data_IF_859342552425
#
_entry.id   IF_859342552425
#
_cell.length_a   1.000
_cell.length_b   1.000
_cell.length_c   1.000
_cell.angle_alpha   90.00
_cell.angle_beta   90.00
_cell.angle_gamma   90.00
#
_symmetry.space_group_name_H-M   'P 1'
#
loop_
_entity.id
_entity.type
_entity.pdbx_description
1 polymer ?
#
# COMPACT_ATOMS: atom_id res chain seq x y z
N UNK A 1 1.49 18.86 -70.12
CA UNK A 1 1.41 17.55 -70.71
C UNK A 1 1.55 16.40 -69.31
N UNK A 2 0.34 16.05 -68.64
CA UNK A 2 -0.49 15.23 -68.45
C UNK A 2 -0.30 13.49 -69.01
N UNK A 3 0.11 12.85 -67.78
CA UNK A 3 -1.38 12.22 -66.89
C UNK A 3 -0.78 11.72 -65.90
N UNK A 4 -1.01 12.00 -64.69
CA UNK A 4 -2.29 11.24 -64.36
C UNK A 4 -2.75 9.57 -64.31
N UNK A 5 -2.12 8.81 -63.10
CA UNK A 5 -2.74 7.66 -62.54
C UNK A 5 -3.52 7.80 -60.89
N UNK A 6 -4.46 7.47 -60.66
CA UNK A 6 -4.93 7.29 -59.75
C UNK A 6 -5.64 6.17 -59.66
N UNK A 7 -5.29 5.20 -58.58
CA UNK A 7 -6.24 4.17 -58.24
C UNK A 7 -5.98 2.86 -57.35
N UNK A 8 -6.80 3.46 -56.06
CA UNK A 8 -7.35 2.19 -55.31
C UNK A 8 -7.35 1.40 -55.85
N UNK A 9 -7.08 0.07 -55.24
CA UNK A 9 -7.41 -1.55 -54.64
C UNK A 9 -7.38 -1.76 -53.43
N UNK A 10 -8.22 -2.03 -52.60
CA UNK A 10 -8.07 -2.96 -51.96
C UNK A 10 -8.16 -4.15 -51.76
N UNK A 11 -7.39 -4.88 -51.03
CA UNK A 11 -7.22 -6.32 -50.54
C UNK A 11 -6.99 -6.61 -49.28
N UNK A 12 -8.33 -7.24 -48.56
CA UNK A 12 -8.53 -7.60 -47.20
C UNK A 12 -8.28 -9.04 -47.55
N UNK A 13 -7.05 -9.20 -46.44
CA UNK A 13 -7.15 -11.19 -46.56
C UNK A 13 -6.41 -11.41 -44.88
N UNK A 14 -6.56 -11.44 -44.01
CA UNK A 14 -6.55 -12.21 -42.78
C UNK A 14 -5.85 -13.53 -43.25
N UNK A 15 -4.52 -13.79 -42.25
CA UNK A 15 -4.28 -15.18 -41.79
C UNK A 15 -3.47 -15.04 -40.97
N UNK A 16 -3.82 -15.85 -39.32
CA UNK A 16 -3.11 -15.87 -38.38
C UNK A 16 -1.53 -16.19 -38.33
N UNK A 17 -0.96 -15.31 -37.24
CA UNK A 17 0.31 -15.99 -36.66
C UNK A 17 -0.14 -17.28 -35.69
N UNK A 18 1.03 -18.28 -36.52
CA UNK A 18 1.42 -19.53 -35.76
C UNK A 18 2.62 -19.59 -35.50
N UNK A 19 3.54 -18.91 -34.24
CA UNK A 19 4.88 -18.93 -34.41
C UNK A 19 4.75 -20.12 -33.15
N UNK A 20 5.43 -21.38 -33.55
CA UNK A 20 6.24 -22.39 -32.39
C UNK A 20 6.20 -22.61 -30.75
N UNK A 21 6.00 -23.39 -30.36
CA UNK A 21 6.12 -23.90 -28.75
C UNK A 21 7.35 -24.83 -28.47
N UNK A 22 7.35 -24.54 -26.82
CA UNK A 22 8.18 -25.68 -26.36
C UNK A 22 9.45 -26.05 -26.63
N UNK A 23 10.57 -25.44 -25.12
CA UNK A 23 10.14 -26.03 -24.09
C UNK A 23 11.19 -25.04 -22.47
N UNK A 24 10.19 -25.07 -21.68
CA UNK A 24 10.53 -25.05 -20.42
C UNK A 24 10.13 -25.59 -19.58
N UNK A 25 10.34 -26.79 -19.13
CA UNK A 25 9.14 -27.72 -18.29
C UNK A 25 9.45 -27.34 -16.75
N UNK A 26 7.99 -26.48 -16.80
CA UNK A 26 7.86 -26.46 -14.94
C UNK A 26 7.19 -27.53 -14.80
N UNK A 27 7.70 -28.16 -14.07
CA UNK A 27 7.59 -29.35 -12.75
C UNK A 27 6.41 -28.91 -12.31
N UNK A 28 4.70 -29.92 -12.53
CA UNK A 28 3.80 -29.00 -11.78
C UNK A 28 3.77 -29.93 -10.60
N UNK A 29 4.84 -30.21 -9.91
CA UNK A 29 4.48 -30.68 -8.58
C UNK A 29 4.73 -30.16 -7.25
N UNK A 30 5.14 -28.46 -7.84
CA UNK A 30 5.42 -27.72 -6.78
C UNK A 30 4.62 -26.88 -6.62
N UNK A 31 3.52 -26.33 -7.15
CA UNK A 31 2.21 -25.59 -6.88
C UNK A 31 1.22 -26.53 -5.58
N UNK A 32 1.30 -25.72 -4.48
CA UNK A 32 0.28 -26.07 -3.63
C UNK A 32 -0.53 -25.02 -4.05
N UNK A 33 -1.95 -25.70 -3.89
CA UNK A 33 -3.14 -24.67 -4.50
C UNK A 33 -3.32 -23.29 -3.96
N UNK A 34 -2.63 -22.49 -5.14
CA UNK A 34 -3.17 -21.05 -5.31
C UNK A 34 -4.35 -20.59 -5.56
N UNK A 35 -4.78 -20.62 -4.37
CA UNK A 35 -6.37 -19.57 -4.22
C UNK A 35 -5.88 -19.02 -5.46
N UNK A 36 -7.03 -18.34 -6.07
CA UNK A 36 -7.36 -16.75 -6.82
C UNK A 36 -7.41 -15.73 -6.46
N UNK A 37 -6.36 -15.21 -6.31
CA UNK A 37 -6.62 -13.86 -5.77
C UNK A 37 -7.18 -13.41 -7.08
N UNK A 38 -8.42 -12.74 -7.02
CA UNK A 38 -9.26 -12.07 -7.59
C UNK A 38 -8.76 -10.89 -7.58
N UNK A 39 -8.62 -9.96 -8.83
CA UNK A 39 -8.31 -8.44 -8.60
C UNK A 39 -9.41 -7.92 -8.56
N UNK A 40 -9.72 -6.69 -8.08
CA UNK A 40 -11.05 -6.13 -8.48
C UNK A 40 -11.09 -5.38 -9.37
N UNK A 41 -12.00 -4.71 -9.52
CA UNK A 41 -12.32 -3.48 -11.00
C UNK A 41 -11.75 -2.34 -10.75
N UNK A 42 -10.20 -2.09 -9.13
CA UNK A 42 -10.01 -1.08 -9.13
C UNK A 42 -8.15 -1.45 -9.14
N UNK A 43 -8.18 -2.64 -9.13
CA UNK A 43 -6.37 -2.99 -8.77
C UNK A 43 -6.22 -4.02 -8.03
N UNK A 44 -7.25 -4.28 -6.51
CA UNK A 44 -7.12 -4.97 -5.69
C UNK A 44 -6.92 -6.36 -5.29
N UNK A 45 -5.88 -6.74 -4.81
CA UNK A 45 -6.79 -8.19 -4.85
C UNK A 45 -7.24 -8.36 -3.74
N UNK A 46 -8.34 -9.08 -4.20
CA UNK A 46 -9.85 -9.33 -3.42
C UNK A 46 -9.91 -10.34 -2.52
N UNK A 47 -9.73 -10.12 -1.03
CA UNK A 47 -9.25 -11.10 -0.29
C UNK A 47 -10.52 -11.74 0.20
N UNK A 48 -11.88 -11.64 -0.14
CA UNK A 48 -12.71 -12.34 0.49
C UNK A 48 -13.15 -13.49 -0.13
N UNK A 49 -12.97 -14.49 0.85
CA UNK A 49 -12.90 -16.07 1.00
C UNK A 49 -11.85 -16.51 1.27
N UNK A 50 -10.55 -15.45 1.40
CA UNK A 50 -9.19 -16.41 2.06
C UNK A 50 -9.25 -16.92 3.73
N UNK A 51 -8.84 -18.16 3.57
CA UNK A 51 -8.86 -18.61 5.39
C UNK A 51 -8.10 -17.41 6.09
N UNK A 52 -7.83 -17.37 7.36
CA UNK A 52 -7.01 -16.78 7.98
C UNK A 52 -5.47 -16.75 7.98
N UNK A 53 -5.27 -17.96 7.89
CA UNK A 53 -3.86 -18.19 7.49
C UNK A 53 -3.20 -18.28 6.27
N UNK A 54 -4.31 -18.37 4.74
CA UNK A 54 -4.06 -17.13 4.10
C UNK A 54 -3.62 -15.75 3.51
N UNK A 55 -4.78 -15.23 4.70
CA UNK A 55 -4.71 -13.68 4.97
C UNK A 55 -3.13 -13.26 6.22
N UNK A 56 -3.09 -14.70 6.55
CA UNK A 56 -1.67 -13.98 7.44
C UNK A 56 -0.51 -14.56 6.64
N UNK A 57 -0.49 -15.50 5.78
CA UNK A 57 0.50 -15.32 4.72
C UNK A 57 0.30 -13.94 3.51
N UNK A 58 -0.51 -13.63 3.44
CA UNK A 58 -0.04 -12.69 2.45
C UNK A 58 -0.39 -11.42 3.06
N UNK A 59 -0.77 -11.36 4.36
CA UNK A 59 -0.45 -9.85 5.03
C UNK A 59 -0.55 -10.34 6.39
N UNK A 60 1.00 -10.76 7.08
CA UNK A 60 1.28 -11.27 8.15
C UNK A 60 0.97 -10.26 9.41
N UNK A 61 0.63 -8.85 9.13
CA UNK A 61 0.56 -7.67 10.15
C UNK A 61 -1.10 -7.09 10.10
N UNK A 62 -1.69 -7.57 9.32
CA UNK A 62 -3.37 -7.07 9.45
C UNK A 62 -3.87 -7.01 10.39
N UNK A 63 -3.75 -7.54 11.38
CA UNK A 63 -4.09 -7.71 12.69
C UNK A 63 -3.49 -6.26 13.90
N UNK A 64 -3.12 -5.65 13.24
CA UNK A 64 -2.68 -4.30 13.98
C UNK A 64 -3.41 -3.31 13.12
N UNK A 65 -3.24 -3.01 11.96
CA UNK A 65 -4.12 -2.32 11.18
C UNK A 65 -5.82 -2.33 11.66
N UNK A 66 -6.43 -1.51 11.73
CA UNK A 66 -7.80 -1.05 11.89
C UNK A 66 -8.30 -0.62 10.44
N UNK A 67 -9.10 -1.82 9.86
CA UNK A 67 -10.08 -1.23 8.84
C UNK A 67 -11.37 0.04 9.18
N UNK A 68 -10.81 1.13 9.57
CA UNK A 68 -11.55 2.03 9.85
C UNK A 68 -11.66 2.90 9.06
N UNK A 69 -12.87 4.07 8.68
CA UNK A 69 -12.79 5.51 7.85
C UNK A 69 -11.89 6.52 8.68
N UNK A 70 -11.47 7.66 8.03
CA UNK A 70 -10.77 8.86 8.97
C UNK A 70 -11.72 8.86 9.83
N UNK A 71 -12.91 9.27 9.85
CA UNK A 71 -13.63 10.11 11.14
C UNK A 71 -13.45 9.46 12.10
N UNK A 72 -13.69 8.09 11.83
CA UNK A 72 -13.70 6.84 12.49
C UNK A 72 -12.19 6.37 13.16
N UNK A 73 -11.25 7.05 12.71
CA UNK A 73 -10.17 6.58 13.27
C UNK A 73 -9.44 7.79 14.50
N UNK A 74 -10.27 9.00 14.03
CA UNK A 74 -10.04 10.31 14.97
C UNK A 74 -10.75 10.08 16.10
N UNK A 75 -12.12 9.61 15.83
CA UNK A 75 -12.80 9.15 16.76
C UNK A 75 -12.98 8.27 17.89
N UNK A 76 -11.97 6.91 17.32
CA UNK A 76 -11.39 5.58 18.37
C UNK A 76 -10.26 6.75 19.03
N UNK A 77 -9.22 7.51 18.39
CA UNK A 77 -8.19 8.19 18.90
C UNK A 77 -8.74 8.91 19.82
N UNK A 78 -9.58 9.71 20.10
CA UNK A 78 -9.84 10.84 20.71
C UNK A 78 -10.54 9.99 21.98
N UNK A 79 -11.17 8.74 21.99
CA UNK A 79 -11.58 7.86 22.98
C UNK A 79 -10.85 7.15 23.38
N UNK A 80 -9.81 6.38 23.02
CA UNK A 80 -8.45 5.61 23.55
C UNK A 80 -7.15 6.47 23.78
N UNK A 81 -8.02 8.04 23.72
CA UNK A 81 -6.53 8.90 24.42
C UNK A 81 -5.33 8.72 23.56
N UNK A 82 -5.11 8.46 22.18
CA UNK A 82 -4.25 8.24 21.15
C UNK A 82 -4.02 8.70 19.95
N UNK A 83 -2.98 8.60 19.22
CA UNK A 83 -2.46 9.39 18.51
C UNK A 83 -3.29 8.69 17.03
N UNK A 84 -3.24 9.17 15.79
CA UNK A 84 -3.88 8.17 14.61
C UNK A 84 -2.49 8.30 13.82
N UNK A 85 -1.62 7.19 13.53
CA UNK A 85 -1.24 6.88 12.71
C UNK A 85 -1.60 6.07 11.16
N UNK A 86 -1.40 7.26 10.49
CA UNK A 86 -1.63 6.36 8.68
C UNK A 86 -0.82 5.73 8.34
N UNK A 87 -0.64 4.74 7.90
CA UNK A 87 0.65 4.15 7.27
C UNK A 87 0.11 4.27 5.65
N UNK A 88 0.67 4.66 4.43
CA UNK A 88 0.56 5.06 3.52
C UNK A 88 1.05 3.84 2.60
N UNK A 89 0.58 3.22 1.65
CA UNK A 89 1.20 2.18 1.00
C UNK A 89 0.54 1.21 -0.24
N UNK A 90 1.50 0.78 -0.68
CA UNK A 90 0.89 0.23 -2.31
C UNK A 90 1.06 -1.60 -2.35
N UNK A 91 -0.11 -1.86 -2.49
CA UNK A 91 0.29 -3.71 -2.31
C UNK A 91 1.41 -4.04 -3.33
N UNK A 92 1.70 -3.80 -4.73
CA UNK A 92 2.64 -3.63 -5.23
C UNK A 92 3.72 -2.84 -5.24
N UNK A 93 4.00 -1.98 -3.73
CA UNK A 93 5.55 -1.54 -3.73
C UNK A 93 6.32 -2.03 -2.51
N UNK A 94 6.85 -2.83 -3.29
CA UNK A 94 8.39 -3.29 -2.92
C UNK A 94 9.23 -2.61 -1.91
N UNK A 95 9.31 -1.22 -1.69
CA UNK A 95 9.93 -0.44 -1.01
C UNK A 95 9.18 -0.77 0.67
N UNK A 96 7.78 -0.53 0.28
CA UNK A 96 6.52 -0.64 1.17
C UNK A 96 6.77 -1.82 2.12
N UNK A 97 6.82 -3.22 1.46
CA UNK A 97 7.35 -4.35 2.18
C UNK A 97 8.41 -4.59 2.87
N UNK A 98 9.59 -3.82 2.24
CA UNK A 98 10.73 -4.09 3.22
C UNK A 98 10.80 -2.96 4.11
N UNK A 99 10.18 -1.94 4.44
CA UNK A 99 10.01 -1.11 5.17
C UNK A 99 9.10 -1.72 6.35
N UNK A 100 7.71 -2.47 6.06
CA UNK A 100 6.66 -3.59 6.98
C UNK A 100 7.72 -4.61 7.52
N UNK A 101 8.69 -5.28 6.85
CA UNK A 101 9.00 -6.32 7.57
C UNK A 101 10.22 -5.97 8.42
N UNK A 102 11.00 -4.92 7.97
CA UNK A 102 12.32 -4.22 8.47
C UNK A 102 11.99 -2.83 9.72
N UNK A 103 10.82 -2.07 9.55
CA UNK A 103 10.70 -1.52 9.95
C UNK A 103 9.38 -1.19 11.11
N UNK A 104 8.88 -1.22 10.07
CA UNK A 104 7.23 -0.99 10.89
C UNK A 104 7.00 -2.09 12.19
N UNK A 105 6.95 -3.16 11.73
CA UNK A 105 6.88 -4.43 12.40
C UNK A 105 7.63 -5.46 13.42
N UNK A 106 8.96 -4.68 14.08
CA UNK A 106 10.19 -4.86 14.63
C UNK A 106 8.99 -4.52 15.87
N UNK A 107 9.61 -5.40 16.71
CA UNK A 107 8.94 -5.62 18.29
C UNK A 107 8.88 -4.19 18.82
N UNK A 108 9.71 -3.41 18.59
CA UNK A 108 10.22 -2.12 19.67
C UNK A 108 8.54 -1.17 18.79
N UNK A 109 9.03 -1.05 17.56
CA UNK A 109 7.58 -0.29 16.76
C UNK A 109 6.25 -0.78 16.83
N UNK A 110 5.71 -1.93 17.10
CA UNK A 110 4.58 -2.80 16.89
C UNK A 110 4.45 -2.58 18.98
N UNK A 111 5.22 -2.46 19.78
CA UNK A 111 5.13 -2.32 21.07
C UNK A 111 4.29 -0.73 21.48
N UNK A 112 5.01 0.36 20.71
CA UNK A 112 4.61 1.81 21.10
C UNK A 112 3.42 2.00 19.88
N UNK A 113 3.34 1.79 18.68
CA UNK A 113 1.66 1.27 17.91
C UNK A 113 0.93 1.21 18.72
N UNK A 114 0.91 -0.31 19.37
CA UNK A 114 -0.12 -0.45 19.86
C UNK A 114 -0.32 0.17 21.32
N UNK A 115 0.18 0.76 22.06
CA UNK A 115 0.22 1.53 22.98
C UNK A 115 -0.24 2.91 23.15
N UNK A 116 -0.14 3.31 21.57
CA UNK A 116 -0.05 4.99 21.53
C UNK A 116 -0.80 5.18 20.43
N UNK A 117 -1.32 4.52 19.58
CA UNK A 117 -1.76 4.96 18.39
C UNK A 117 -3.02 3.65 17.85
N UNK A 118 -3.73 4.60 16.92
CA UNK A 118 -4.75 3.78 16.29
C UNK A 118 -4.34 3.84 15.14
N UNK A 119 -3.57 2.42 14.45
CA UNK A 119 -2.60 2.69 13.37
C UNK A 119 -3.84 1.91 12.23
N UNK A 120 -4.09 3.05 11.06
CA UNK A 120 -4.85 2.57 9.74
C UNK A 120 -4.18 2.56 8.46
N UNK A 121 -4.78 1.64 8.02
CA UNK A 121 -3.64 1.55 6.68
C UNK A 121 -4.77 2.22 5.43
N UNK A 122 -3.84 3.54 4.99
CA UNK A 122 -4.15 4.17 3.75
C UNK A 122 -3.62 3.43 2.50
N UNK A 123 -4.90 3.10 1.50
CA UNK A 123 -4.76 2.57 0.41
C UNK A 123 -5.31 3.70 -0.93
N UNK A 124 -4.17 3.57 -2.15
CA UNK A 124 -4.67 5.11 -3.01
C UNK A 124 -5.99 5.68 -3.01
N UNK A 125 -6.80 4.34 -3.03
CA UNK A 125 -8.77 4.92 -3.65
C UNK A 125 -9.09 5.50 -1.55
N UNK A 126 -10.72 5.70 -2.52
CA UNK A 126 -11.60 6.30 -1.20
C UNK A 126 -11.28 7.19 0.08
N UNK A 127 -11.34 6.75 1.08
CA UNK A 127 -10.47 7.46 2.02
C UNK A 127 -9.42 8.17 1.89
N UNK A 128 -8.40 6.69 1.13
CA UNK A 128 -7.21 7.88 1.24
C UNK A 128 -7.02 9.00 -0.11
N UNK A 129 -7.71 9.03 -0.95
CA UNK A 129 -7.53 10.39 -1.27
C UNK A 129 -7.75 11.29 -0.43
N UNK A 130 -8.90 11.23 0.48
CA UNK A 130 -8.86 12.43 1.26
C UNK A 130 -7.88 12.81 2.34
N UNK A 131 -6.19 11.71 2.40
CA UNK A 131 -5.25 11.57 3.67
C UNK A 131 -4.21 12.95 2.20
N UNK A 132 -4.39 12.04 0.89
CA UNK A 132 -3.54 12.79 0.38
C UNK A 132 -3.95 14.18 -0.02
N UNK A 133 -4.93 14.61 0.08
CA UNK A 133 -5.54 16.03 -0.07
C UNK A 133 -5.45 16.68 1.21
N UNK A 134 -5.48 16.14 2.11
CA UNK A 134 -5.07 16.84 3.48
C UNK A 134 -3.82 17.29 3.73
N UNK A 135 -2.73 16.10 3.49
CA UNK A 135 -1.28 15.71 3.78
C UNK A 135 -0.50 15.76 2.42
N UNK A 136 -0.87 16.00 1.28
CA UNK A 136 0.39 15.76 0.15
C UNK A 136 0.32 17.21 0.31
N UNK A 137 1.44 17.86 0.87
CA UNK A 137 1.55 19.34 0.46
C UNK A 137 2.40 19.50 -1.03
N UNK A 138 1.61 19.46 -1.90
CA UNK A 138 1.98 20.13 -3.28
C UNK A 138 2.69 19.60 -4.27
N UNK A 139 3.48 18.25 -3.80
CA UNK A 139 4.27 17.34 -4.48
C UNK A 139 3.72 15.81 -4.33
N UNK A 140 2.81 15.50 -4.00
CA UNK A 140 2.57 13.89 -3.83
C UNK A 140 2.71 13.40 -2.42
N UNK A 141 2.23 12.45 -1.94
CA UNK A 141 2.63 11.05 -1.05
C UNK A 141 3.76 10.22 -1.20
N UNK A 142 4.91 10.23 -0.99
CA UNK A 142 5.34 8.94 -1.30
C UNK A 142 5.29 7.65 -0.80
N UNK A 143 5.66 6.63 -1.02
CA UNK A 143 5.74 5.52 -0.48
C UNK A 143 6.96 4.43 -0.40
N UNK A 144 7.07 3.95 1.30
CA UNK A 144 6.03 4.13 2.15
C UNK A 144 6.08 5.50 2.63
N UNK A 145 4.90 5.97 3.61
CA UNK A 145 4.82 7.09 4.54
C UNK A 145 3.83 6.83 5.47
N UNK A 146 4.63 7.21 6.59
CA UNK A 146 3.94 7.10 8.22
C UNK A 146 3.24 8.73 8.27
N UNK A 147 1.91 9.25 8.55
CA UNK A 147 1.43 10.20 9.05
C UNK A 147 0.55 9.94 10.24
N UNK A 148 1.43 10.95 11.05
CA UNK A 148 1.21 11.10 12.75
C UNK A 148 0.61 11.98 12.93
N UNK A 149 -0.33 12.00 13.21
CA UNK A 149 -1.67 13.41 13.71
C UNK A 149 -2.49 12.51 15.42
N UNK A 150 -2.81 13.96 15.69
CA UNK A 150 -3.58 14.53 17.36
C UNK A 150 -4.92 13.79 16.74
N UNK A 151 -5.99 13.48 17.18
CA UNK A 151 -7.53 12.86 17.16
C UNK A 151 -8.32 14.35 17.10
N UNK A 152 -7.54 15.05 16.84
CA UNK A 152 -8.29 16.77 16.37
C UNK A 152 -7.71 16.77 14.93
N UNK A 153 -6.69 15.66 14.37
CA UNK A 153 -6.10 15.95 13.12
C UNK A 153 -5.04 17.11 12.46
N UNK A 154 -4.77 17.50 13.89
CA UNK A 154 -3.54 18.24 13.68
C UNK A 154 -2.20 17.00 13.40
N UNK A 155 -1.78 17.06 12.10
CA UNK A 155 -0.39 16.73 12.02
C UNK A 155 0.78 17.10 12.54
N UNK A 156 1.54 16.41 13.21
CA UNK A 156 2.23 16.22 14.23
C UNK A 156 3.65 15.77 13.45
N UNK A 157 3.50 14.86 12.75
CA UNK A 157 4.97 14.56 12.34
C UNK A 157 4.60 13.54 10.98
N UNK A 158 5.30 13.82 9.79
CA UNK A 158 5.50 13.23 8.15
C UNK A 158 6.75 12.33 8.01
N UNK A 159 6.76 11.09 8.14
CA UNK A 159 7.72 10.19 7.62
C UNK A 159 7.66 9.84 6.30
N UNK A 160 8.27 9.92 5.24
CA UNK A 160 8.35 9.51 4.16
C UNK A 160 9.98 8.87 3.42
N UNK A 161 9.58 7.66 2.82
CA UNK A 161 10.52 7.51 2.01
C UNK A 161 10.95 8.43 0.70
N UNK A 162 12.09 9.08 0.39
CA UNK A 162 12.54 9.53 -0.74
C UNK A 162 12.82 8.71 -2.24
N UNK A 163 13.33 9.44 -3.29
CA UNK A 163 14.04 8.75 -4.31
C UNK A 163 14.97 7.92 -4.63
N UNK A 164 15.92 8.10 -2.95
CA UNK A 164 17.18 7.34 -2.65
C UNK A 164 17.45 6.92 -1.45
N UNK A 165 16.52 6.82 -0.48
CA UNK A 165 16.06 7.10 1.14
C UNK A 165 15.00 6.18 1.75
N UNK A 166 15.66 5.18 2.12
CA UNK A 166 14.21 4.08 3.03
C UNK A 166 13.86 5.15 4.33
N UNK A 167 12.92 4.89 4.76
CA UNK A 167 12.71 5.56 6.14
C UNK A 167 14.07 4.41 7.36
N UNK A 168 14.21 4.71 7.61
CA UNK A 168 15.38 3.89 8.42
C UNK A 168 14.19 3.77 10.02
N UNK A 169 14.54 2.72 10.71
CA UNK A 169 14.30 2.57 11.66
C UNK A 169 14.64 3.37 13.30
N UNK A 170 15.82 3.94 13.44
CA UNK A 170 16.06 4.74 14.03
C UNK A 170 15.18 6.30 13.99
N UNK A 171 14.67 6.63 12.54
CA UNK A 171 13.73 7.95 12.66
C UNK A 171 12.49 7.53 12.88
N UNK A 172 12.21 5.87 13.21
CA UNK A 172 10.37 6.08 13.52
C UNK A 172 10.82 6.04 14.87
N UNK A 173 11.63 5.61 15.35
CA UNK A 173 12.05 5.45 16.70
C UNK A 173 11.90 6.86 17.48
N UNK A 174 12.67 8.11 16.83
CA UNK A 174 13.20 8.95 16.83
C UNK A 174 11.96 10.37 17.14
N UNK A 175 10.92 9.99 15.90
CA UNK A 175 9.96 10.61 15.93
C UNK A 175 8.75 10.06 17.03
N UNK A 176 8.54 8.87 16.87
CA UNK A 176 8.16 8.30 18.03
C UNK A 176 8.24 8.82 19.70
N UNK A 177 9.85 8.67 20.05
CA UNK A 177 10.08 9.68 21.41
C UNK A 177 9.77 11.00 21.05
N UNK A 178 10.03 11.92 20.05
CA UNK A 178 9.62 12.82 20.04
C UNK A 178 8.08 13.58 20.55
N UNK A 179 7.32 12.54 20.23
CA UNK A 179 5.72 12.54 20.41
C UNK A 179 5.08 12.31 21.66
N UNK A 180 5.98 11.46 22.73
CA UNK A 180 5.53 11.28 24.32
C UNK A 180 5.64 12.40 25.07
N UNK A 181 4.67 12.62 25.89
CA UNK A 181 4.17 13.67 26.48
C UNK A 181 5.68 13.78 27.52
N UNK A 182 6.39 15.13 27.99
CA UNK A 182 7.38 15.56 28.02
C UNK A 182 7.14 15.18 30.18
N UNK A 183 6.76 13.79 30.44
CA UNK A 183 6.87 13.25 31.91
C UNK A 183 5.68 13.27 32.20
N UNK A 184 5.40 11.97 32.43
CA UNK A 184 3.97 11.12 33.22
C UNK A 184 4.57 11.57 34.20
#
# INVERSE_FOLDING_TARGET
MAASRLALVVALSMLAFACGGDKTGSDPAKTGPQAPITTTAEGYSDRTGLTEAQLDKFDPYRGMFRDITFDEAYAAAAKEQKLVVFYHHAESCEHCRSFEENVLFTDEVKAWLKEHAVLVRNRNHGEGQRLFETYSFGGGLAFPSLIITRHNGDMLKKLEADLNHKIPLEDVLAAFKSLEPAGG
#
